data_IF_436426526829
#
_entry.id   IF_436426526829
#
_cell.length_a   1.000
_cell.length_b   1.000
_cell.length_c   1.000
_cell.angle_alpha   90.00
_cell.angle_beta   90.00
_cell.angle_gamma   90.00
#
_symmetry.space_group_name_H-M   'P 1'
#
loop_
_entity.id
_entity.type
_entity.pdbx_description
1 polymer ?
#
# COMPACT_ATOMS: atom_id res chain seq x y z
N UNK A 1 -6.53 -0.78 -11.58
CA UNK A 1 -6.73 -0.05 -10.26
C UNK A 1 -7.94 1.04 -9.76
N UNK A 2 -7.88 1.51 -10.96
CA UNK A 2 -9.54 2.75 -11.14
C UNK A 2 -10.57 2.37 -10.25
N UNK A 3 -11.35 3.26 -9.52
CA UNK A 3 -12.71 3.39 -9.31
C UNK A 3 -13.45 2.98 -10.52
N UNK A 4 -14.92 2.96 -10.20
CA UNK A 4 -16.07 2.14 -11.16
C UNK A 4 -16.46 3.23 -11.79
N UNK A 5 -16.22 4.26 -11.95
CA UNK A 5 -16.48 5.23 -12.45
C UNK A 5 -16.08 6.25 -13.14
N UNK A 6 -14.97 6.32 -12.83
CA UNK A 6 -13.68 6.70 -13.62
C UNK A 6 -12.69 6.16 -13.85
N UNK A 7 -11.98 5.51 -15.44
CA UNK A 7 -10.77 5.22 -15.65
C UNK A 7 -9.61 5.77 -15.81
N UNK A 8 -8.47 5.33 -15.82
CA UNK A 8 -7.05 6.00 -15.98
C UNK A 8 -7.22 6.07 -17.17
N UNK A 9 -6.69 7.40 -17.46
CA UNK A 9 -6.09 7.83 -19.07
C UNK A 9 -5.48 6.64 -19.81
N UNK A 10 -4.22 6.70 -18.96
CA UNK A 10 -2.86 5.41 -18.94
C UNK A 10 -2.89 4.32 -18.39
N UNK A 11 -2.09 3.26 -19.19
CA UNK A 11 -2.29 2.14 -18.36
C UNK A 11 -0.97 0.72 -18.83
N UNK A 12 -0.64 -0.06 -18.41
CA UNK A 12 -1.20 -0.86 -17.18
C UNK A 12 -0.44 0.01 -15.87
N UNK A 13 0.94 0.11 -15.50
CA UNK A 13 1.40 0.92 -14.76
C UNK A 13 2.08 2.37 -15.26
N UNK A 14 1.04 3.15 -14.59
CA UNK A 14 1.52 4.91 -14.91
C UNK A 14 2.08 5.31 -13.52
N UNK A 15 3.25 6.33 -14.11
CA UNK A 15 3.96 6.71 -13.32
C UNK A 15 3.01 7.82 -12.13
N UNK A 16 3.54 7.66 -11.01
CA UNK A 16 2.59 8.63 -9.73
C UNK A 16 2.21 9.67 -10.17
N UNK A 17 2.22 10.58 -11.12
CA UNK A 17 1.62 11.99 -11.12
C UNK A 17 0.36 11.76 -11.79
N UNK A 18 0.25 10.56 -12.62
CA UNK A 18 -1.14 10.16 -13.49
C UNK A 18 -1.90 10.23 -12.09
N UNK A 19 -1.87 8.90 -11.13
CA UNK A 19 -2.67 8.60 -9.92
C UNK A 19 -3.15 10.12 -9.28
N UNK A 20 -2.12 10.89 -8.87
CA UNK A 20 -2.19 12.16 -8.63
C UNK A 20 -3.21 12.73 -9.24
N UNK A 21 -2.94 13.14 -10.44
CA UNK A 21 -3.99 13.88 -10.84
C UNK A 21 -5.27 13.49 -11.03
N UNK A 22 -5.78 12.09 -11.36
CA UNK A 22 -6.51 11.36 -10.88
C UNK A 22 -7.84 11.47 -10.13
N UNK A 23 -6.75 11.68 -8.65
CA UNK A 23 -7.30 11.47 -7.46
C UNK A 23 -7.74 13.20 -7.52
N UNK A 24 -7.05 13.85 -7.76
CA UNK A 24 -7.35 15.64 -7.84
C UNK A 24 -8.64 15.71 -8.80
N UNK A 25 -8.51 15.22 -10.18
CA UNK A 25 -9.77 15.68 -11.29
C UNK A 25 -11.28 14.72 -10.54
N UNK A 26 -11.05 13.79 -9.81
CA UNK A 26 -11.84 12.72 -8.87
C UNK A 26 -12.70 13.37 -7.89
N UNK A 27 -12.63 14.68 -7.06
CA UNK A 27 -12.88 15.70 -6.34
C UNK A 27 -13.36 16.26 -7.27
N UNK A 28 -13.21 17.20 -8.23
CA UNK A 28 -13.72 18.02 -8.85
C UNK A 28 -14.88 17.02 -10.00
N UNK A 29 -14.53 16.27 -10.56
CA UNK A 29 -15.65 15.54 -11.32
C UNK A 29 -16.93 15.21 -10.29
N UNK A 30 -16.84 14.58 -9.10
CA UNK A 30 -18.11 13.96 -8.10
C UNK A 30 -18.30 15.52 -7.59
N UNK A 31 -17.92 16.88 -7.50
CA UNK A 31 -17.81 18.29 -6.44
C UNK A 31 -18.11 17.94 -5.10
N UNK A 32 -17.54 17.15 -4.42
CA UNK A 32 -17.18 17.13 -2.97
C UNK A 32 -15.76 17.69 -2.87
N UNK A 33 -15.15 18.37 -3.35
CA UNK A 33 -14.44 19.37 -3.33
C UNK A 33 -15.00 20.22 -1.94
N UNK A 34 -16.25 20.63 -2.20
CA UNK A 34 -17.14 21.49 -0.92
C UNK A 34 -17.11 21.12 0.56
N UNK A 35 -17.08 19.70 0.54
CA UNK A 35 -17.08 18.91 1.72
C UNK A 35 -15.79 18.61 2.73
N UNK A 36 -14.59 19.14 1.52
CA UNK A 36 -13.56 18.92 1.94
C UNK A 36 -12.93 20.19 3.17
N UNK A 37 -12.45 20.01 4.48
CA UNK A 37 -11.44 20.52 5.17
C UNK A 37 -10.07 20.37 5.35
N UNK A 38 -9.61 21.17 4.42
CA UNK A 38 -7.97 20.90 4.26
C UNK A 38 -7.51 21.61 5.16
N UNK A 39 -5.79 21.54 5.34
CA UNK A 39 -4.78 21.93 6.40
C UNK A 39 -5.47 22.19 7.72
N UNK A 40 -6.27 20.55 7.97
CA UNK A 40 -6.59 20.41 9.37
C UNK A 40 -6.25 19.16 9.72
N UNK A 41 -5.59 19.19 10.97
CA UNK A 41 -5.37 17.91 11.72
C UNK A 41 -6.77 17.60 12.78
N UNK A 42 -7.10 15.79 12.25
CA UNK A 42 -7.70 15.49 13.77
C UNK A 42 -6.84 15.35 15.20
N UNK A 43 -7.05 15.81 16.24
CA UNK A 43 -6.29 15.37 17.17
C UNK A 43 -6.66 14.86 18.64
N UNK A 44 -8.08 14.78 18.76
CA UNK A 44 -8.64 13.99 19.21
C UNK A 44 -10.19 13.71 18.28
N UNK A 45 -10.38 11.80 18.92
CA UNK A 45 -11.56 11.01 18.62
C UNK A 45 -12.21 10.52 19.68
N UNK A 46 -13.30 11.20 20.43
CA UNK A 46 -13.77 10.67 21.50
C UNK A 46 -15.52 10.46 21.64
N UNK A 47 -15.45 8.73 21.99
CA UNK A 47 -17.13 8.58 21.65
C UNK A 47 -18.03 9.50 22.94
N UNK A 48 -18.96 9.89 22.21
CA UNK A 48 -20.05 10.33 23.18
C UNK A 48 -21.19 8.99 23.05
N UNK A 49 -21.35 8.13 24.22
CA UNK A 49 -22.23 7.48 24.30
C UNK A 49 -23.47 8.14 24.35
N UNK A 50 -24.81 7.25 24.11
CA UNK A 50 -26.17 7.40 23.99
C UNK A 50 -26.89 5.87 24.44
N UNK A 51 -27.97 6.17 25.53
CA UNK A 51 -28.85 5.05 25.43
C UNK A 51 -29.52 4.76 24.46
N UNK A 52 -30.53 6.00 23.81
CA UNK A 52 -31.64 5.68 22.87
C UNK A 52 -31.53 5.47 21.59
N UNK A 53 -30.00 5.79 20.95
CA UNK A 53 -29.70 6.29 19.40
C UNK A 53 -28.58 5.46 19.74
N UNK A 54 -27.46 5.38 18.18
CA UNK A 54 -26.22 5.21 18.31
C UNK A 54 -25.47 6.43 18.54
N UNK A 55 -24.26 5.73 18.83
CA UNK A 55 -23.40 6.28 19.68
C UNK A 55 -22.84 8.03 18.57
N UNK A 56 -22.54 8.74 19.14
CA UNK A 56 -22.01 9.58 18.23
C UNK A 56 -20.52 10.18 18.51
N UNK A 57 -19.79 10.65 18.41
CA UNK A 57 -18.24 11.22 18.37
C UNK A 57 -17.88 12.46 18.28
N UNK A 58 -17.26 13.09 19.30
CA UNK A 58 -16.53 14.32 19.21
C UNK A 58 -15.19 14.35 18.75
N UNK A 59 -15.13 14.85 17.84
CA UNK A 59 -14.03 15.60 16.86
C UNK A 59 -13.03 16.30 17.92
N UNK A 60 -11.52 17.20 18.05
CA UNK A 60 -10.82 17.83 18.17
C UNK A 60 -9.92 18.42 17.01
N UNK A 61 -10.13 18.79 16.50
CA UNK A 61 -9.59 19.16 15.31
C UNK A 61 -8.67 20.82 15.70
N UNK A 62 -7.81 20.74 15.08
CA UNK A 62 -6.38 21.63 14.85
C UNK A 62 -6.40 22.44 13.23
N UNK A 63 -6.27 23.54 13.03
CA UNK A 63 -5.56 24.41 11.81
C UNK A 63 -5.11 25.56 12.07
N UNK A 64 -3.56 25.14 11.69
CA UNK A 64 -2.63 26.11 11.82
C UNK A 64 -3.12 27.70 10.66
N UNK A 65 -3.29 29.19 11.50
CA UNK A 65 -3.53 29.69 10.65
C UNK A 65 -1.98 30.50 10.32
N UNK A 66 -1.32 30.53 9.00
CA UNK A 66 -0.08 31.12 9.20
C UNK A 66 -0.19 32.64 9.15
N UNK A 67 -1.07 33.55 8.70
CA UNK A 67 -1.38 34.88 8.59
C UNK A 67 -1.27 35.59 10.09
N UNK A 68 -1.86 34.67 10.92
CA UNK A 68 -2.15 34.86 12.72
C UNK A 68 -0.80 34.45 13.48
N UNK A 69 -0.18 33.36 12.72
CA UNK A 69 0.87 32.45 13.51
C UNK A 69 0.25 31.71 14.89
N UNK A 70 -0.86 31.00 14.79
CA UNK A 70 -1.59 30.86 15.95
C UNK A 70 -1.85 29.28 15.48
N UNK A 71 -2.28 28.31 16.17
CA UNK A 71 -2.94 27.37 16.21
C UNK A 71 -4.88 27.22 16.43
N UNK A 72 -5.44 27.28 15.44
CA UNK A 72 -6.86 27.45 16.13
C UNK A 72 -7.63 25.64 15.95
N UNK A 73 -8.06 25.62 17.27
CA UNK A 73 -9.17 24.64 17.44
C UNK A 73 -10.24 25.07 17.94
N UNK A 74 -11.25 23.33 17.98
CA UNK A 74 -12.66 23.62 17.51
C UNK A 74 -13.03 22.35 17.74
N UNK A 75 -14.14 22.20 18.45
CA UNK A 75 -14.60 20.95 18.40
C UNK A 75 -16.20 20.61 18.11
N UNK A 76 -15.99 19.43 16.75
CA UNK A 76 -17.68 18.91 16.16
C UNK A 76 -18.02 17.79 16.51
N UNK A 77 -19.27 17.88 16.44
CA UNK A 77 -20.24 16.48 16.44
C UNK A 77 -20.63 15.73 15.53
N UNK A 78 -20.10 14.41 15.65
CA UNK A 78 -20.81 13.49 14.38
C UNK A 78 -21.28 12.16 14.98
N UNK A 79 -22.64 12.21 14.03
CA UNK A 79 -23.35 10.84 14.20
C UNK A 79 -22.57 9.65 14.05
N UNK A 80 -21.53 9.47 13.12
CA UNK A 80 -20.36 8.84 12.27
C UNK A 80 -19.22 9.21 11.99
N UNK A 81 -18.24 7.97 12.38
CA UNK A 81 -16.65 8.69 11.79
C UNK A 81 -16.33 7.13 10.95
N UNK A 82 -15.47 7.74 9.79
CA UNK A 82 -15.12 6.84 9.19
C UNK A 82 -13.45 7.15 9.36
N UNK A 83 -13.02 6.66 9.58
CA UNK A 83 -10.89 6.40 9.25
C UNK A 83 -10.57 5.99 8.05
N UNK A 84 -9.97 6.91 7.46
CA UNK A 84 -8.90 7.07 6.20
C UNK A 84 -7.56 7.19 6.04
N UNK A 85 -7.14 7.35 7.43
CA UNK A 85 -5.65 8.30 7.18
C UNK A 85 -4.69 7.51 6.69
N UNK A 86 -5.31 6.13 6.46
CA UNK A 86 -3.93 5.22 5.85
C UNK A 86 -2.71 4.43 6.60
N UNK A 87 -1.76 3.96 6.37
CA UNK A 87 -1.07 3.39 7.27
C UNK A 87 0.54 3.03 6.57
N UNK A 88 0.59 4.46 5.79
CA UNK A 88 2.23 4.16 5.39
C UNK A 88 2.61 5.36 5.80
N UNK A 89 2.43 6.11 6.77
CA UNK A 89 2.71 7.50 7.26
C UNK A 89 4.34 7.42 8.23
N UNK A 90 4.06 6.37 9.26
CA UNK A 90 5.01 6.03 10.30
C UNK A 90 6.00 5.25 9.98
N UNK A 91 7.23 5.42 9.49
CA UNK A 91 8.79 4.32 8.73
C UNK A 91 8.57 3.04 10.33
N UNK A 92 8.61 1.89 9.85
CA UNK A 92 9.13 1.14 10.47
C UNK A 92 10.96 1.15 10.37
N UNK A 93 11.32 0.87 11.36
CA UNK A 93 12.78 0.52 11.50
C UNK A 93 13.26 -0.10 12.71
N UNK A 94 13.81 -1.36 12.34
CA UNK A 94 13.75 -2.22 13.50
C UNK A 94 14.87 -1.83 14.17
N UNK A 95 14.83 -2.38 15.58
CA UNK A 95 16.25 -2.38 16.60
C UNK A 95 17.43 -3.17 16.12
N UNK A 96 18.55 -2.33 16.24
CA UNK A 96 19.77 -3.32 15.00
C UNK A 96 20.61 -2.47 16.75
N UNK A 97 21.51 -3.52 17.10
CA UNK A 97 22.80 -3.10 17.96
C UNK A 97 23.48 -2.57 17.26
N UNK A 98 23.66 -1.47 18.29
CA UNK A 98 24.59 0.01 17.96
C UNK A 98 24.31 1.16 16.04
N UNK A 99 22.82 0.68 16.46
CA UNK A 99 22.15 1.48 15.23
C UNK A 99 22.04 3.16 15.70
N UNK A 100 21.32 3.24 16.88
CA UNK A 100 21.21 4.99 17.50
C UNK A 100 22.34 5.86 17.33
N UNK A 101 23.67 4.54 18.26
CA UNK A 101 25.05 5.56 18.25
C UNK A 101 25.27 6.10 16.58
N UNK A 102 25.16 4.84 15.81
CA UNK A 102 25.86 4.84 14.77
C UNK A 102 24.91 6.30 13.48
N UNK A 103 23.71 6.42 13.93
CA UNK A 103 22.90 7.24 13.07
C UNK A 103 23.48 8.85 14.21
N UNK A 104 24.10 8.77 14.91
CA UNK A 104 24.02 10.22 16.05
C UNK A 104 25.36 10.19 15.29
N UNK A 105 26.25 9.32 15.16
CA UNK A 105 27.72 9.64 14.85
C UNK A 105 28.21 9.89 13.11
N UNK A 106 26.68 9.69 12.25
CA UNK A 106 26.70 9.81 10.90
C UNK A 106 25.49 10.43 10.72
N UNK A 107 25.37 11.67 11.04
CA UNK A 107 23.84 12.10 10.93
C UNK A 107 23.58 12.03 9.11
N UNK A 108 22.30 11.63 8.36
CA UNK A 108 21.63 11.60 7.72
C UNK A 108 21.94 10.32 6.23
N UNK A 109 23.20 9.24 7.40
CA UNK A 109 23.21 7.92 6.45
C UNK A 109 22.84 7.00 6.38
N UNK A 110 21.29 7.16 7.24
CA UNK A 110 20.52 6.18 7.59
C UNK A 110 19.23 7.02 7.20
N UNK A 111 18.62 6.44 5.92
CA UNK A 111 17.51 6.83 5.89
C UNK A 111 16.04 5.44 5.74
N UNK A 112 14.59 6.13 5.69
CA UNK A 112 14.09 4.93 5.14
C UNK A 112 13.44 5.40 4.13
N UNK A 113 12.95 4.48 2.98
CA UNK A 113 12.23 4.73 2.07
C UNK A 113 11.21 6.30 1.41
N UNK A 114 10.61 6.43 3.32
CA UNK A 114 9.69 7.46 2.88
C UNK A 114 10.11 8.83 2.60
N UNK A 115 11.47 8.79 2.94
CA UNK A 115 12.56 10.12 2.26
C UNK A 115 12.93 9.96 1.04
N UNK A 116 12.71 8.81 0.38
CA UNK A 116 13.79 9.13 -0.76
C UNK A 116 12.87 9.42 -2.25
N UNK A 117 13.50 10.44 -3.05
CA UNK A 117 12.59 10.41 -4.19
C UNK A 117 13.01 10.64 -5.12
N UNK A 118 14.33 9.76 -5.24
CA UNK A 118 14.65 9.83 -6.72
C UNK A 118 16.28 9.06 -6.31
N UNK A 119 17.01 8.94 -7.38
CA UNK A 119 18.15 7.85 -7.47
C UNK A 119 19.75 8.95 -7.40
N UNK A 120 19.40 10.20 -7.80
CA UNK A 120 20.97 11.12 -7.90
C UNK A 120 21.46 11.36 -7.17
N UNK A 121 20.63 11.90 -5.67
CA UNK A 121 21.85 11.99 -4.48
C UNK A 121 22.58 10.72 -4.08
N UNK A 122 22.22 9.55 -4.47
CA UNK A 122 23.04 8.66 -4.16
C UNK A 122 24.27 8.52 -5.46
N UNK A 123 24.32 9.38 -6.17
CA UNK A 123 24.76 9.20 -7.40
C UNK A 123 26.98 8.45 -6.73
N UNK A 124 27.21 7.48 -7.77
CA UNK A 124 28.59 7.33 -7.11
C UNK A 124 28.60 6.49 -5.93
N UNK A 125 27.86 6.68 -4.99
CA UNK A 125 27.71 6.02 -3.84
C UNK A 125 27.68 4.68 -3.47
N UNK A 126 28.42 4.53 -2.41
CA UNK A 126 27.87 2.68 -1.88
C UNK A 126 26.72 2.95 -1.11
N UNK A 127 25.65 2.25 -1.42
CA UNK A 127 24.76 1.85 -0.47
C UNK A 127 24.37 0.55 -0.30
N UNK A 128 23.44 0.59 0.79
CA UNK A 128 22.84 -0.64 1.30
C UNK A 128 21.33 -0.21 1.84
N UNK A 129 20.74 -0.99 0.98
CA UNK A 129 18.98 -1.27 0.85
C UNK A 129 18.49 -2.39 1.75
N UNK A 130 17.90 -1.94 2.82
CA UNK A 130 16.99 -2.99 3.91
C UNK A 130 15.95 -3.61 3.30
N UNK A 131 15.11 -4.32 3.12
CA UNK A 131 14.33 -5.46 3.13
C UNK A 131 13.97 -5.61 0.98
N UNK A 132 13.40 -6.38 1.31
CA UNK A 132 13.10 -7.27 -0.24
C UNK A 132 11.47 -7.20 -1.12
N UNK A 133 10.60 -6.72 -0.34
CA UNK A 133 9.22 -6.59 -0.43
C UNK A 133 8.78 -5.29 -1.00
N UNK A 134 8.25 -4.86 -2.14
CA UNK A 134 8.22 -3.95 -2.86
C UNK A 134 8.64 -2.78 -2.81
N UNK A 135 9.04 -1.81 -1.89
CA UNK A 135 9.69 -0.69 -1.69
C UNK A 135 11.41 -0.83 -2.22
N UNK A 136 11.72 -2.17 -1.15
CA UNK A 136 13.05 -2.99 -1.74
C UNK A 136 13.35 -3.17 -2.86
N UNK A 137 12.39 -3.71 -3.66
CA UNK A 137 12.55 -4.31 -5.21
C UNK A 137 13.02 -2.80 -5.86
N UNK A 138 11.69 -1.72 -5.71
CA UNK A 138 11.53 -0.42 -6.38
C UNK A 138 12.49 0.24 -6.69
N UNK A 139 13.50 0.87 -5.49
CA UNK A 139 14.27 1.44 -4.77
C UNK A 139 15.54 0.48 -5.21
N UNK A 140 15.88 -0.24 -4.54
CA UNK A 140 16.99 -0.99 -5.42
C UNK A 140 17.31 -1.14 -6.95
N UNK A 141 16.33 -1.55 -7.77
CA UNK A 141 16.42 -1.30 -8.62
C UNK A 141 16.52 0.01 -9.68
N UNK A 142 16.21 0.65 -9.10
CA UNK A 142 16.39 2.14 -9.43
C UNK A 142 17.76 2.45 -9.59
N UNK A 143 18.49 2.78 -8.18
CA UNK A 143 19.73 2.59 -7.68
C UNK A 143 20.67 1.94 -8.63
N UNK A 144 20.64 0.64 -8.73
CA UNK A 144 21.56 -0.07 -10.16
C UNK A 144 21.89 0.94 -10.70
N UNK A 145 20.80 1.54 -11.61
CA UNK A 145 21.35 2.71 -12.71
C UNK A 145 22.59 4.07 -12.56
N UNK A 146 22.35 4.28 -11.31
CA UNK A 146 23.07 5.48 -10.58
C UNK A 146 24.52 5.70 -9.99
N UNK A 147 24.26 4.30 -8.66
CA UNK A 147 25.29 4.29 -8.00
C UNK A 147 26.04 3.23 -8.14
N UNK A 148 27.67 3.91 -7.13
CA UNK A 148 28.51 2.65 -7.54
C UNK A 148 28.17 1.24 -7.05
N UNK A 149 28.04 0.14 -8.55
CA UNK A 149 27.29 -0.67 -8.11
C UNK A 149 28.97 -2.51 -7.32
N UNK A 150 28.33 -2.71 -6.86
CA UNK A 150 26.60 -3.51 -6.53
C UNK A 150 26.08 -2.80 -5.24
N UNK A 151 24.55 -2.58 -5.57
CA UNK A 151 23.67 -1.95 -4.42
C UNK A 151 23.67 -3.14 -3.40
N UNK A 152 24.06 -3.31 -2.36
CA UNK A 152 23.89 -4.19 -0.99
C UNK A 152 22.68 -4.06 -0.64
N UNK A 153 21.93 -5.42 -0.90
CA UNK A 153 20.32 -5.47 -0.52
C UNK A 153 20.26 -6.58 0.48
N UNK A 154 20.52 -6.26 1.51
CA UNK A 154 20.22 -6.82 2.94
C UNK A 154 18.35 -7.68 2.95
N UNK A 155 18.36 -8.62 2.89
CA UNK A 155 17.22 -9.68 2.99
C UNK A 155 16.84 -10.54 4.16
N UNK A 156 15.50 -10.92 4.50
CA UNK A 156 15.69 -11.92 5.65
C UNK A 156 15.29 -13.14 5.43
N UNK A 157 14.40 -13.29 3.97
CA UNK A 157 14.20 -14.79 3.37
C UNK A 157 13.96 -13.95 1.93
N UNK A 158 13.92 -15.20 0.99
CA UNK A 158 13.54 -14.98 -0.29
C UNK A 158 11.96 -14.24 -0.38
N UNK A 159 12.11 -12.83 -1.36
CA UNK A 159 10.78 -12.36 -2.21
C UNK A 159 10.14 -13.51 -2.95
N UNK A 160 8.95 -13.02 -3.37
CA UNK A 160 7.78 -14.01 -4.99
C UNK A 160 8.83 -13.23 -5.81
N UNK A 161 9.43 -12.26 -5.77
CA UNK A 161 10.07 -11.71 -7.06
C UNK A 161 11.87 -12.10 -7.08
N UNK A 162 12.24 -12.73 -5.80
CA UNK A 162 13.40 -13.21 -5.94
C UNK A 162 14.13 -14.09 -6.56
N UNK A 163 14.97 -14.19 -7.58
CA UNK A 163 15.17 -15.36 -8.39
C UNK A 163 16.00 -16.18 -7.42
N UNK A 164 16.63 -17.16 -7.97
CA UNK A 164 17.58 -17.73 -7.54
C UNK A 164 18.94 -17.30 -7.00
N UNK A 165 19.23 -16.44 -8.10
CA UNK A 165 20.38 -15.39 -7.88
C UNK A 165 20.37 -14.20 -8.23
N UNK A 166 21.17 -13.60 -7.37
CA UNK A 166 21.00 -12.02 -7.54
C UNK A 166 20.64 -10.97 -9.13
N UNK A 167 19.93 -10.22 -9.13
CA UNK A 167 19.96 -9.28 -10.77
C UNK A 167 21.30 -9.03 -10.89
N UNK A 168 21.72 -8.25 -12.38
CA UNK A 168 22.97 -7.71 -12.24
C UNK A 168 22.82 -5.89 -11.23
N UNK A 169 24.15 -6.23 -11.06
CA UNK A 169 24.13 -4.72 -10.15
C UNK A 169 24.05 -4.97 -8.35
N UNK A 170 22.71 -6.18 -8.40
CA UNK A 170 22.77 -6.35 -6.94
C UNK A 170 23.67 -6.90 -6.28
N UNK A 171 24.07 -7.20 -5.18
CA UNK A 171 24.96 -8.68 -4.26
C UNK A 171 23.89 -8.70 -2.77
N UNK A 172 23.27 -9.45 -2.40
CA UNK A 172 22.55 -9.64 -1.69
C UNK A 172 23.54 -9.91 -0.46
N UNK A 173 22.96 -9.83 1.00
CA UNK A 173 23.29 -9.95 1.97
C UNK A 173 22.16 -10.40 3.39
N UNK A 174 23.03 -10.95 4.44
CA UNK A 174 21.75 -11.19 5.24
C UNK A 174 21.53 -10.11 5.94
N UNK A 175 20.65 -10.21 7.35
CA UNK A 175 20.50 -9.31 8.21
C UNK A 175 21.39 -8.73 8.67
N UNK A 176 21.31 -7.56 8.99
CA UNK A 176 22.28 -6.66 9.64
C UNK A 176 22.36 -6.86 11.30
N UNK A 177 23.29 -7.58 11.79
CA UNK A 177 23.63 -7.98 12.86
C UNK A 177 23.78 -6.40 14.07
N UNK A 178 25.09 -5.32 13.51
CA UNK A 178 25.65 -5.22 14.30
C UNK A 178 25.89 -3.48 13.34
N UNK A 179 25.52 -2.25 13.80
CA UNK A 179 26.38 -0.87 13.34
C UNK A 179 27.84 -0.68 13.96
N UNK A 180 28.92 -0.37 13.96
CA UNK A 180 30.06 -0.37 14.34
C UNK A 180 30.45 1.29 14.29
N UNK A 181 30.51 2.19 15.11
CA UNK A 181 31.03 3.41 15.32
C UNK A 181 32.26 3.73 14.35
N UNK A 182 32.98 2.84 14.32
CA UNK A 182 34.31 3.06 13.24
C UNK A 182 33.35 3.12 11.51
N UNK A 183 32.50 2.74 11.35
CA UNK A 183 31.24 3.17 10.44
C UNK A 183 31.22 1.71 9.89
N UNK A 184 31.63 0.46 9.99
CA UNK A 184 31.35 -0.94 9.82
C UNK A 184 30.10 -1.08 10.15
N UNK A 185 29.32 -2.09 8.90
CA UNK A 185 28.32 -2.40 9.26
C UNK A 185 28.46 -4.13 9.06
N UNK A 186 28.28 -4.94 10.14
CA UNK A 186 28.09 -6.46 10.13
C UNK A 186 27.10 -7.16 9.91
N UNK A 187 26.96 -8.02 9.55
CA UNK A 187 25.82 -9.06 8.97
C UNK A 187 25.59 -10.26 10.23
N UNK A 188 24.54 -11.40 9.69
CA UNK A 188 24.29 -12.34 10.67
C UNK A 188 25.44 -13.53 10.41
N UNK A 189 26.31 -13.68 9.12
CA UNK A 189 26.91 -14.24 8.70
C UNK A 189 28.54 -14.03 9.22
N UNK A 190 28.74 -12.77 9.85
CA UNK A 190 29.87 -12.61 10.56
C UNK A 190 30.57 -11.61 9.13
N UNK A 191 29.91 -11.71 8.27
CA UNK A 191 30.28 -10.97 6.74
C UNK A 191 30.32 -9.28 7.07
N UNK A 192 30.76 -8.29 6.62
CA UNK A 192 30.94 -6.99 6.78
C UNK A 192 31.23 -5.81 5.43
N UNK A 193 30.82 -5.32 5.51
CA UNK A 193 31.12 -3.60 4.43
C UNK A 193 31.74 -2.14 5.52
N UNK A 194 32.66 -2.17 5.03
CA UNK A 194 33.29 -0.52 5.20
C UNK A 194 32.47 0.46 4.30
N UNK A 195 33.13 1.89 4.17
CA UNK A 195 32.86 2.59 3.45
C UNK A 195 31.26 2.85 3.09
N UNK A 196 30.44 2.08 4.03
CA UNK A 196 29.08 2.87 3.18
C UNK A 196 28.57 4.37 3.71
N UNK A 197 28.18 5.22 2.42
CA UNK A 197 27.78 6.28 1.98
C UNK A 197 26.22 6.24 2.49
N UNK A 198 25.68 5.43 2.53
CA UNK A 198 24.07 5.84 2.49
C UNK A 198 23.27 4.08 2.61
N UNK A 199 22.67 4.11 4.38
CA UNK A 199 21.91 2.87 4.33
C UNK A 199 20.57 3.00 4.03
N UNK A 200 19.63 2.57 3.05
CA UNK A 200 17.83 3.01 3.20
C UNK A 200 16.75 1.92 3.51
N UNK A 201 16.57 2.03 4.81
CA UNK A 201 15.28 0.78 4.85
C UNK A 201 13.70 1.07 4.62
N UNK A 202 14.04 -0.19 3.69
CA UNK A 202 12.82 -0.40 3.11
C UNK A 202 11.88 -1.23 3.44
N UNK A 203 12.06 -0.92 4.89
CA UNK A 203 11.06 -2.29 6.12
C UNK A 203 9.10 -2.19 6.03
N UNK A 204 9.03 -0.82 5.24
CA UNK A 204 7.59 -0.69 5.64
C UNK A 204 7.33 0.26 7.00
N UNK A 205 6.36 0.25 6.58
CA UNK A 205 5.29 1.09 7.82
C UNK A 205 4.40 0.87 9.49
N UNK A 206 4.35 1.35 10.02
CA UNK A 206 3.96 1.31 11.42
C UNK A 206 2.08 1.61 11.37
N UNK A 207 1.07 1.11 11.19
CA UNK A 207 -0.27 1.99 11.09
C UNK A 207 -0.18 2.83 12.51
N UNK A 208 -0.74 3.70 12.21
CA UNK A 208 -1.18 4.84 13.32
C UNK A 208 -2.06 6.02 13.57
N UNK A 209 -2.56 5.75 14.91
CA UNK A 209 -4.04 6.17 14.83
C UNK A 209 -3.69 7.13 16.02
N UNK A 210 -3.19 8.19 15.80
CA UNK A 210 -2.99 9.40 17.15
C UNK A 210 -3.50 10.13 17.89
N UNK A 211 -4.82 10.11 17.11
CA UNK A 211 -5.89 11.00 18.06
C UNK A 211 -7.32 9.69 18.46
N UNK A 212 -6.61 8.72 18.36
CA UNK A 212 -7.45 7.87 19.12
C UNK A 212 -7.19 7.77 20.51
N UNK A 213 -8.33 7.91 21.11
CA UNK A 213 -8.41 8.34 22.77
C UNK A 213 -9.25 6.95 23.80
N UNK A 214 -8.20 6.43 23.74
CA UNK A 214 -8.52 4.79 23.89
C UNK A 214 -8.68 4.70 25.98
N UNK A 215 -8.58 5.82 26.29
CA UNK A 215 -8.95 5.67 27.70
C UNK A 215 -10.60 5.80 27.57
N UNK A 216 -11.09 7.31 26.62
CA UNK A 216 -12.68 7.91 26.94
C UNK A 216 -13.41 6.97 26.00
N UNK A 217 -13.04 5.82 25.32
CA UNK A 217 -12.99 5.43 24.40
C UNK A 217 -13.24 3.65 24.87
N UNK A 218 -13.48 3.72 26.35
CA UNK A 218 -13.56 2.20 26.84
C UNK A 218 -12.52 1.61 27.45
N UNK A 219 -11.40 2.21 27.78
CA UNK A 219 -10.15 1.23 28.19
C UNK A 219 -9.24 0.76 26.50
N UNK A 220 -9.60 0.82 25.80
CA UNK A 220 -9.21 -0.11 24.40
C UNK A 220 -9.01 0.55 23.88
N UNK A 221 -7.52 0.12 23.33
CA UNK A 221 -6.86 0.73 22.05
C UNK A 221 -7.54 0.10 20.64
N UNK A 222 -7.34 1.48 19.64
CA UNK A 222 -7.58 0.84 18.67
C UNK A 222 -6.87 -0.22 17.60
N UNK A 223 -5.34 -0.56 17.95
CA UNK A 223 -4.26 -1.39 16.91
C UNK A 223 -4.14 -2.49 18.35
N UNK A 224 -3.51 -3.56 17.77
CA UNK A 224 -2.66 -3.94 18.44
C UNK A 224 -1.71 -4.17 17.58
N UNK A 225 -0.51 -3.35 18.22
CA UNK A 225 0.82 -3.86 17.26
C UNK A 225 1.50 -5.25 18.04
N UNK A 226 1.43 -6.00 18.50
CA UNK A 226 2.06 -7.18 18.93
C UNK A 226 1.54 -8.25 17.79
N UNK A 227 -0.06 -8.24 17.59
CA UNK A 227 -0.76 -9.27 16.72
C UNK A 227 -0.87 -8.52 15.43
N UNK A 228 -0.68 -7.17 15.15
CA UNK A 228 -0.47 -6.34 14.26
C UNK A 228 -1.64 -6.21 13.23
N UNK A 229 -2.61 -5.90 14.48
CA UNK A 229 -4.63 -6.26 13.58
C UNK A 229 -5.31 -4.86 14.34
N UNK A 230 -6.09 -4.52 14.08
CA UNK A 230 -7.36 -3.54 14.59
C UNK A 230 -8.06 -4.44 15.61
N UNK A 231 -8.11 -4.44 17.00
CA UNK A 231 -8.86 -4.69 17.53
C UNK A 231 -9.86 -4.80 17.56
N UNK A 232 -11.29 -6.11 17.57
CA UNK A 232 -12.46 -5.79 17.82
C UNK A 232 -12.92 -5.18 15.78
N UNK A 233 -12.62 -5.69 14.96
CA UNK A 233 -12.49 -5.67 13.91
C UNK A 233 -13.41 -6.51 12.69
N UNK A 234 -14.53 -6.14 12.09
CA UNK A 234 -14.85 -7.58 11.36
C UNK A 234 -14.94 -6.81 9.61
N UNK A 235 -14.61 -7.80 9.22
CA UNK A 235 -14.41 -7.70 7.58
C UNK A 235 -13.38 -6.53 7.31
N UNK A 236 -12.69 -6.25 8.18
CA UNK A 236 -11.47 -5.08 8.14
C UNK A 236 -12.20 -3.65 7.92
N UNK A 237 -13.27 -3.50 8.18
CA UNK A 237 -14.30 -2.20 7.42
C UNK A 237 -15.06 -1.68 8.73
N UNK A 238 -15.82 -3.18 9.55
CA UNK A 238 -16.40 -2.71 10.46
C UNK A 238 -15.99 -2.94 11.70
N UNK A 239 -16.29 -1.80 13.22
CA UNK A 239 -16.54 -2.33 14.38
C UNK A 239 -17.24 -3.33 15.03
N UNK A 240 -16.86 -3.97 16.36
CA UNK A 240 -18.05 -4.95 16.57
C UNK A 240 -18.95 -4.52 17.66
N UNK A 241 -17.61 -3.72 18.49
CA UNK A 241 -18.26 -2.56 19.47
C UNK A 241 -18.97 -0.78 19.20
N UNK A 242 -18.66 -0.65 18.31
CA UNK A 242 -19.32 0.67 17.71
C UNK A 242 -19.92 0.87 16.36
N UNK A 243 -21.25 1.25 16.48
CA UNK A 243 -21.89 1.14 14.98
C UNK A 243 -21.91 1.88 14.50
N UNK A 244 -21.31 3.51 14.66
CA UNK A 244 -21.12 4.13 13.85
C UNK A 244 -19.74 4.12 13.23
N UNK A 245 -18.70 3.79 14.16
CA UNK A 245 -17.38 3.84 13.68
C UNK A 245 -17.32 2.46 12.68
N UNK A 246 -16.27 3.16 11.64
CA UNK A 246 -15.56 2.30 10.30
C UNK A 246 -14.61 2.57 9.97
N UNK A 247 -13.83 1.97 9.30
CA UNK A 247 -12.54 1.84 8.67
C UNK A 247 -12.44 1.71 7.09
N UNK A 248 -11.46 2.51 6.49
CA UNK A 248 -11.24 2.17 4.72
C UNK A 248 -10.53 2.46 4.62
N UNK A 249 -9.40 1.17 3.81
CA UNK A 249 -8.25 1.18 3.37
C UNK A 249 -7.13 0.45 4.34
N UNK A 250 -7.27 -0.26 5.48
CA UNK A 250 -6.29 -1.32 5.73
C UNK A 250 -6.13 -2.53 4.94
N UNK A 251 -6.46 -3.03 4.50
CA UNK A 251 -6.26 -4.51 4.11
C UNK A 251 -5.53 -4.27 2.62
N UNK A 252 -4.64 -4.76 2.70
CA UNK A 252 -3.94 -5.26 1.70
C UNK A 252 -3.99 -5.80 0.19
N UNK A 253 -4.80 -5.46 -0.53
CA UNK A 253 -5.03 -5.89 -1.71
C UNK A 253 -5.10 -4.65 -2.97
N UNK A 254 -6.09 -5.14 -3.86
CA UNK A 254 -6.82 -4.11 -4.97
C UNK A 254 -6.95 -3.01 -4.39
N UNK A 255 -6.54 -1.67 -3.93
CA UNK A 255 -6.06 -0.24 -3.71
C UNK A 255 -7.13 0.19 -3.97
N UNK A 256 -7.84 1.57 -4.93
CA UNK A 256 -9.04 1.80 -4.93
C UNK A 256 -10.17 1.52 -4.96
N UNK A 257 -10.01 0.28 -5.51
CA UNK A 257 -11.29 -0.98 -6.33
C UNK A 257 -11.68 -1.11 -4.52
N UNK A 258 -10.91 -1.92 -3.30
CA UNK A 258 -11.05 -2.27 -1.97
C UNK A 258 -11.79 -1.18 -1.24
N UNK A 259 -11.22 -0.03 -1.28
CA UNK A 259 -11.61 1.22 -1.03
C UNK A 259 -12.96 2.11 -1.51
N UNK A 260 -13.35 1.68 -2.60
CA UNK A 260 -14.61 1.38 -3.18
C UNK A 260 -16.24 0.68 -2.28
N UNK A 261 -15.12 -0.71 -2.08
CA UNK A 261 -15.94 -1.60 -1.63
C UNK A 261 -16.44 -1.15 -0.54
N UNK A 262 -15.76 -0.84 0.37
CA UNK A 262 -15.58 -0.44 1.95
C UNK A 262 -16.32 0.58 2.04
N UNK A 263 -16.03 1.90 1.42
CA UNK A 263 -16.59 2.82 1.25
C UNK A 263 -18.81 2.55 1.67
N UNK A 264 -18.71 1.97 -0.26
CA UNK A 264 -20.46 2.56 -0.52
C UNK A 264 -20.58 1.18 0.47
N UNK A 265 -20.56 0.31 1.68
CA UNK A 265 -21.34 -1.05 2.46
C UNK A 265 -21.32 0.03 3.81
N UNK A 266 -20.05 0.72 4.23
CA UNK A 266 -19.83 1.80 5.34
C UNK A 266 -20.95 3.00 4.93
N UNK A 267 -21.05 3.50 3.81
CA UNK A 267 -22.15 4.43 3.71
C UNK A 267 -23.43 4.30 3.79
N UNK A 268 -23.57 2.77 2.82
CA UNK A 268 -25.22 1.77 2.96
C UNK A 268 -24.84 1.08 4.87
N UNK A 269 -24.65 0.97 5.60
CA UNK A 269 -25.15 0.41 6.87
C UNK A 269 -25.30 1.59 7.56
N UNK A 270 -24.72 2.58 7.42
CA UNK A 270 -25.19 3.94 8.35
C UNK A 270 -26.09 4.68 8.24
N UNK A 271 -26.41 4.90 6.84
CA UNK A 271 -27.65 5.11 6.38
C UNK A 271 -28.84 4.28 6.88
N UNK A 272 -28.52 3.04 7.05
CA UNK A 272 -29.64 2.38 7.42
C UNK A 272 -30.65 1.48 6.11
N UNK A 273 -30.02 1.92 5.00
CA UNK A 273 -29.81 1.29 3.77
C UNK A 273 -29.47 0.15 3.08
N UNK A 274 -28.49 -0.62 4.08
CA UNK A 274 -28.07 -2.26 3.87
C UNK A 274 -28.79 -2.88 3.49
N UNK A 275 -28.74 -3.79 2.69
CA UNK A 275 -29.50 -4.95 2.06
C UNK A 275 -29.67 -6.20 2.39
N UNK A 276 -28.31 -6.24 2.83
CA UNK A 276 -28.20 -7.27 4.58
C UNK A 276 -27.62 -7.12 5.76
N UNK A 277 -28.21 -7.32 6.65
CA UNK A 277 -27.56 -6.51 8.13
C UNK A 277 -26.27 -7.14 8.48
N UNK A 278 -25.48 -6.29 9.55
CA UNK A 278 -24.58 -6.93 9.78
C UNK A 278 -24.87 -7.96 10.70
N UNK A 279 -23.95 -9.19 10.92
CA UNK A 279 -24.42 -10.21 11.19
C UNK A 279 -23.96 -10.16 13.39
N UNK A 280 -25.15 -11.22 13.92
CA UNK A 280 -24.84 -10.94 15.46
C UNK A 280 -23.28 -10.30 15.50
N UNK A 281 -22.73 -9.93 16.89
CA UNK A 281 -21.48 -9.56 17.33
C UNK A 281 -20.75 -10.91 17.87
N UNK A 282 -21.48 -12.51 17.84
CA UNK A 282 -21.18 -13.27 17.95
C UNK A 282 -20.32 -14.04 16.92
N UNK A 283 -21.06 -13.79 15.94
CA UNK A 283 -20.73 -14.35 14.61
C UNK A 283 -19.11 -13.03 13.92
N UNK A 284 -19.47 -11.56 14.37
CA UNK A 284 -18.16 -11.17 14.06
C UNK A 284 -16.96 -11.38 14.84
N UNK A 285 -17.00 -11.44 16.04
CA UNK A 285 -16.12 -12.46 16.92
C UNK A 285 -15.43 -13.31 16.27
N UNK A 286 -16.06 -14.13 15.61
CA UNK A 286 -15.89 -16.09 15.31
C UNK A 286 -15.24 -15.78 14.48
N UNK A 287 -15.82 -15.21 13.13
CA UNK A 287 -14.78 -14.60 12.14
C UNK A 287 -13.24 -13.81 12.31
N UNK A 288 -13.23 -12.90 13.30
CA UNK A 288 -12.11 -12.45 13.94
C UNK A 288 -11.42 -13.58 14.39
N UNK A 289 -11.88 -14.22 14.95
CA UNK A 289 -11.14 -15.42 15.69
C UNK A 289 -10.65 -16.44 14.58
N UNK A 290 -11.10 -16.61 13.57
CA UNK A 290 -11.37 -17.87 12.51
C UNK A 290 -10.16 -17.56 11.58
N UNK A 291 -9.98 -16.27 11.24
CA UNK A 291 -8.72 -14.75 10.73
C UNK A 291 -7.46 -14.69 11.40
N UNK A 292 -7.67 -15.06 12.42
CA UNK A 292 -6.04 -15.26 13.14
C UNK A 292 -5.83 -16.38 13.39
N UNK A 293 -6.23 -17.45 13.41
CA UNK A 293 -6.11 -18.61 13.05
C UNK A 293 -5.35 -19.20 11.61
N UNK A 294 -6.33 -18.76 10.77
CA UNK A 294 -5.70 -18.89 9.45
C UNK A 294 -4.77 -18.04 8.84
N UNK A 295 -4.77 -16.78 9.62
CA UNK A 295 -3.29 -16.35 8.97
C UNK A 295 -1.81 -16.66 9.93
N UNK A 296 -2.13 -17.06 11.00
CA UNK A 296 -1.13 -17.75 11.63
C UNK A 296 -0.57 -18.94 10.94
N UNK A 297 -1.57 -19.78 10.56
CA UNK A 297 -0.95 -20.84 9.50
C UNK A 297 -0.60 -20.94 8.54
N UNK A 298 -0.91 -19.73 7.44
CA UNK A 298 -0.48 -19.21 6.69
C UNK A 298 0.92 -18.59 6.19
N UNK A 299 1.36 -18.29 7.52
CA UNK A 299 2.33 -17.10 8.03
C UNK A 299 1.79 -15.61 6.96
N UNK A 300 0.93 -15.27 7.19
CA UNK A 300 0.65 -13.77 6.78
C UNK A 300 0.13 -12.72 7.63
N UNK A 301 -0.24 -11.64 7.54
CA UNK A 301 -0.52 -10.37 7.94
C UNK A 301 -2.19 -10.60 8.51
N UNK A 302 -2.29 -10.12 9.52
CA UNK A 302 -3.79 -10.40 9.60
C UNK A 302 -4.67 -9.27 8.49
N UNK A 303 -4.21 -7.95 7.73
CA UNK A 303 -4.89 -7.65 7.05
C UNK A 303 -4.42 -7.64 5.66
N UNK A 304 -3.95 -8.53 5.38
CA UNK A 304 -3.19 -9.13 4.44
C UNK A 304 -4.54 -10.21 3.22
N UNK A 305 -5.33 -9.90 2.42
CA UNK A 305 -6.28 -10.49 1.85
C UNK A 305 -5.62 -10.87 0.31
N UNK A 306 -5.69 -12.12 0.42
CA UNK A 306 -5.08 -13.15 -1.13
C UNK A 306 -5.90 -12.65 -2.21
N UNK A 307 -5.64 -13.17 -3.65
CA UNK A 307 -6.28 -12.76 -5.01
C UNK A 307 -6.30 -14.90 -4.93
N UNK A 308 -5.32 -15.24 -4.94
CA UNK A 308 -5.49 -16.16 -5.34
C UNK A 308 -5.79 -17.62 -4.79
N UNK A 309 -6.64 -17.23 -3.55
CA UNK A 309 -6.94 -18.24 -2.83
C UNK A 309 -8.87 -18.10 -2.75
N UNK A 310 -9.17 -17.41 -3.66
CA UNK A 310 -10.08 -16.38 -3.80
C UNK A 310 -11.03 -15.83 -2.83
N UNK A 311 -9.85 -15.32 -1.33
CA UNK A 311 -10.20 -14.79 -0.41
C UNK A 311 -10.78 -13.55 -1.08
N UNK A 312 -10.16 -12.51 -1.91
CA UNK A 312 -10.50 -11.18 -2.20
C UNK A 312 -11.75 -11.42 -2.75
N UNK A 313 -12.72 -12.22 -3.87
CA UNK A 313 -13.61 -12.58 -4.00
C UNK A 313 -14.89 -12.69 -3.07
N UNK A 314 -14.40 -13.11 -2.01
CA UNK A 314 -15.22 -13.59 -1.03
C UNK A 314 -15.68 -12.41 -0.29
N UNK A 315 -14.85 -11.39 0.24
CA UNK A 315 -14.29 -10.51 0.70
C UNK A 315 -15.17 -9.39 0.08
N UNK A 316 -14.84 -9.04 -1.18
CA UNK A 316 -15.82 -7.83 -1.53
C UNK A 316 -16.76 -7.90 -2.16
N UNK A 317 -17.20 -9.36 -2.36
CA UNK A 317 -18.72 -10.40 -2.69
C UNK A 317 -19.92 -9.58 -1.58
N UNK A 318 -18.93 -9.80 -0.05
CA UNK A 318 -19.77 -9.95 1.25
C UNK A 318 -19.43 -8.32 1.32
N UNK A 319 -19.08 -7.57 0.69
CA UNK A 319 -19.10 -5.62 0.87
C UNK A 319 -20.41 -5.91 -0.05
N UNK A 320 -20.29 -6.38 -1.31
CA UNK A 320 -20.94 -6.11 -2.25
C UNK A 320 -22.60 -6.18 -2.04
N UNK A 321 -22.98 -7.64 -1.29
CA UNK A 321 -24.15 -8.25 -1.43
C UNK A 321 -24.75 -7.07 0.24
N UNK A 322 -23.93 -6.66 0.89
CA UNK A 322 -24.07 -5.24 2.54
C UNK A 322 -24.85 -4.54 1.60
N UNK A 323 -23.80 -4.12 0.95
CA UNK A 323 -24.10 -3.10 0.15
C UNK A 323 -25.34 -2.84 -0.84
N UNK A 324 -25.78 -3.40 -1.22
CA UNK A 324 -26.74 -3.55 -2.08
C UNK A 324 -26.96 -2.90 -3.62
N UNK A 325 -27.80 -2.92 -4.22
CA UNK A 325 -28.11 -1.80 -5.20
C UNK A 325 -28.70 -0.53 -4.84
N UNK A 326 -28.42 0.64 -5.69
CA UNK A 326 -28.90 1.82 -5.67
C UNK A 326 -30.31 1.83 -6.05
N UNK A 327 -31.13 2.67 -5.07
CA UNK A 327 -32.67 3.02 -5.22
C UNK A 327 -33.02 3.36 -6.68
N UNK A 328 -34.46 2.72 -7.11
CA UNK A 328 -34.95 3.32 -8.38
C UNK A 328 -34.85 4.75 -8.90
N UNK A 329 -34.88 5.67 -7.96
CA UNK A 329 -34.62 7.22 -7.65
C UNK A 329 -32.73 7.35 -8.65
N UNK A 330 -32.24 6.33 -8.43
CA UNK A 330 -30.67 6.52 -8.79
C UNK A 330 -29.89 7.12 -7.34
N UNK A 331 -30.94 7.09 -6.46
CA UNK A 331 -29.62 7.49 -5.02
C UNK A 331 -28.80 5.71 -4.56
N UNK A 332 -27.68 6.62 -4.19
CA UNK A 332 -26.51 5.65 -3.84
C UNK A 332 -26.09 5.11 -5.01
N UNK A 333 -24.32 4.79 -4.74
CA UNK A 333 -23.46 4.45 -5.40
C UNK A 333 -23.75 2.63 -5.85
N UNK A 334 -23.59 1.97 -7.06
CA UNK A 334 -23.58 1.34 -7.62
C UNK A 334 -22.34 0.31 -6.69
N UNK A 335 -22.08 -0.82 -6.25
CA UNK A 335 -21.10 -1.68 -6.02
C UNK A 335 -20.06 -2.08 -7.06
N UNK A 336 -18.70 -2.27 -6.93
CA UNK A 336 -18.08 -2.33 -8.65
C UNK A 336 -18.56 -4.01 -9.05
N UNK A 337 -18.45 -3.93 -10.17
CA UNK A 337 -18.38 -5.26 -10.50
C UNK A 337 -17.11 -5.48 -11.26
N UNK A 338 -16.49 -6.78 -10.49
CA UNK A 338 -15.18 -7.16 -10.96
C UNK A 338 -15.85 -7.75 -12.50
N UNK A 339 -15.52 -6.94 -13.45
CA UNK A 339 -15.48 -7.58 -14.77
C UNK A 339 -14.57 -9.10 -15.55
N UNK A 340 -14.84 -9.80 -16.21
CA UNK A 340 -14.02 -10.68 -16.62
C UNK A 340 -12.59 -9.78 -17.10
N UNK A 341 -12.62 -8.72 -17.68
CA UNK A 341 -11.41 -7.72 -18.28
C UNK A 341 -10.45 -7.82 -17.12
N UNK A 342 -11.03 -6.87 -15.99
CA UNK A 342 -10.80 -6.90 -14.72
C UNK A 342 -9.74 -8.06 -13.95
N UNK A 343 -10.67 -9.01 -14.05
CA UNK A 343 -10.58 -10.41 -13.36
C UNK A 343 -9.15 -10.93 -14.25
N UNK A 344 -8.95 -11.11 -15.76
CA UNK A 344 -8.15 -11.10 -16.66
C UNK A 344 -6.67 -10.49 -16.21
N UNK A 345 -7.30 -9.25 -15.94
CA UNK A 345 -5.80 -8.23 -15.83
C UNK A 345 -4.83 -7.88 -14.67
N UNK A 346 -6.13 -8.98 -13.59
CA UNK A 346 -5.17 -8.72 -12.08
C UNK A 346 -4.65 -10.12 -11.94
N UNK A 347 -4.78 -11.29 -12.85
CA UNK A 347 -4.31 -12.50 -12.92
C UNK A 347 -3.24 -12.76 -14.11
N UNK A 348 -3.15 -11.45 -14.84
CA UNK A 348 -1.91 -12.21 -16.19
C UNK A 348 -1.40 -10.48 -16.15
N UNK A 349 -1.78 -9.67 -15.79
CA UNK A 349 -0.58 -8.30 -15.50
C UNK A 349 0.32 -8.16 -14.66
N UNK A 350 1.58 -8.02 -14.45
CA UNK A 350 2.67 -8.20 -14.00
C UNK A 350 3.53 -6.66 -14.02
N UNK A 351 3.72 -6.25 -12.60
CA UNK A 351 5.17 -5.14 -12.70
C UNK A 351 6.02 -5.71 -12.69
N UNK A 352 6.78 -6.86 -12.13
CA UNK A 352 7.78 -7.42 -12.18
C UNK A 352 7.82 -8.62 -13.02
N UNK A 353 8.47 -9.28 -13.70
CA UNK A 353 8.34 -10.87 -14.11
C UNK A 353 8.59 -11.76 -12.98
N UNK A 354 7.78 -12.84 -13.01
CA UNK A 354 8.00 -14.06 -12.09
C UNK A 354 9.19 -14.82 -11.83
N UNK A 355 9.65 -14.70 -11.15
CA UNK A 355 10.99 -15.92 -11.38
C UNK A 355 10.40 -17.65 -11.62
N UNK A 356 10.89 -18.19 -12.65
CA UNK A 356 10.48 -19.54 -13.04
C UNK A 356 8.90 -19.65 -13.83
N UNK A 357 8.53 -18.94 -14.17
CA UNK A 357 7.32 -18.85 -14.89
C UNK A 357 8.07 -18.90 -16.08
N UNK A 358 7.09 -19.93 -17.19
CA UNK A 358 7.93 -20.12 -18.23
C UNK A 358 7.31 -19.63 -19.53
N UNK A 359 6.07 -18.62 -19.22
CA UNK A 359 5.52 -17.32 -19.91
C UNK A 359 6.51 -16.20 -20.17
N UNK A 360 7.08 -15.80 -18.80
CA UNK A 360 7.89 -14.99 -18.80
C UNK A 360 8.93 -14.38 -19.41
N UNK A 361 9.49 -16.26 -19.56
CA UNK A 361 10.98 -15.95 -20.30
C UNK A 361 11.31 -15.79 -22.14
N UNK A 362 10.50 -15.80 -22.69
CA UNK A 362 10.42 -15.72 -24.10
C UNK A 362 10.73 -14.24 -24.84
N UNK A 363 10.49 -13.71 -23.88
CA UNK A 363 10.80 -11.90 -24.24
C UNK A 363 12.36 -11.87 -23.69
N UNK A 364 12.84 -12.41 -22.97
CA UNK A 364 13.99 -11.41 -21.93
C UNK A 364 15.32 -11.99 -23.31
N UNK A 365 14.84 -13.11 -23.97
CA UNK A 365 15.69 -13.86 -24.95
C UNK A 365 16.28 -12.78 -26.33
N UNK A 366 14.97 -12.65 -26.84
CA UNK A 366 14.85 -11.82 -27.70
C UNK A 366 15.49 -10.54 -27.79
N UNK A 367 14.80 -9.31 -26.82
CA UNK A 367 15.32 -8.39 -26.52
C UNK A 367 16.78 -8.29 -26.19
N UNK A 368 17.59 -9.27 -25.29
CA UNK A 368 18.72 -9.19 -24.67
C UNK A 368 20.44 -9.20 -26.03
N UNK A 369 19.55 -9.89 -27.08
CA UNK A 369 20.45 -9.70 -28.33
C UNK A 369 20.57 -8.66 -29.44
N UNK A 370 19.63 -7.71 -29.34
CA UNK A 370 19.45 -6.53 -30.12
C UNK A 370 20.50 -5.43 -29.40
N UNK A 371 20.51 -5.35 -28.33
CA UNK A 371 21.41 -4.30 -27.30
C UNK A 371 22.85 -4.76 -27.83
N UNK A 372 23.38 -6.21 -27.90
CA UNK A 372 24.57 -6.35 -28.39
C UNK A 372 25.08 -6.17 -29.36
N UNK A 373 24.25 -6.53 -30.43
CA UNK A 373 24.48 -6.16 -31.89
C UNK A 373 24.78 -4.12 -32.51
N UNK A 374 24.99 -3.75 -31.71
CA UNK A 374 24.41 -2.32 -32.63
C UNK A 374 25.60 -1.19 -31.74
N UNK A 375 27.03 -1.76 -31.88
CA UNK A 375 28.23 -0.69 -32.26
C UNK A 375 29.07 -1.05 -33.48
N UNK A 376 28.89 -0.24 -34.18
CA UNK A 376 30.00 0.27 -35.25
C UNK A 376 29.20 1.25 -36.47
N UNK A 377 29.58 2.10 -36.76
CA UNK A 377 29.96 3.44 -38.04
C UNK A 377 28.69 3.77 -38.62
N UNK A 378 28.87 5.52 -38.96
CA UNK A 378 28.83 6.23 -40.10
C UNK A 378 27.29 7.37 -39.89
N UNK A 379 27.28 8.52 -40.24
CA UNK A 379 27.18 9.60 -40.33
C UNK A 379 25.61 9.77 -40.85
N UNK A 380 25.03 10.61 -40.53
CA UNK A 380 24.29 11.62 -41.25
C UNK A 380 22.48 11.42 -41.09
N UNK A 381 21.69 12.33 -40.27
CA UNK A 381 20.65 12.86 -40.51
C UNK A 381 19.45 12.34 -40.58
N UNK A 382 18.55 11.94 -39.56
CA UNK A 382 17.36 13.06 -39.81
C UNK A 382 16.62 12.65 -38.47
N UNK A 383 16.01 14.00 -38.19
CA UNK A 383 14.94 13.75 -36.96
C UNK A 383 14.22 13.21 -36.60
N UNK A 384 13.63 12.47 -35.85
CA UNK A 384 12.64 11.68 -35.68
C UNK A 384 12.52 10.99 -33.64
N UNK A 385 11.59 11.87 -33.06
CA UNK A 385 11.34 11.48 -31.64
C UNK A 385 11.53 10.01 -31.05
N UNK A 386 12.32 9.11 -30.41
CA UNK A 386 12.35 8.48 -29.28
C UNK A 386 11.54 8.33 -28.56
N UNK A 387 10.43 8.06 -28.56
CA UNK A 387 10.13 7.41 -27.48
C UNK A 387 10.22 6.07 -26.51
N UNK A 388 10.80 6.80 -25.45
CA UNK A 388 10.79 5.55 -24.55
C UNK A 388 10.21 4.99 -23.87
N UNK A 389 10.39 3.33 -25.19
CA UNK A 389 9.64 1.99 -24.40
C UNK A 389 10.09 1.50 -23.07
N UNK A 390 9.00 2.22 -21.84
CA UNK A 390 9.45 1.05 -20.91
C UNK A 390 9.18 -0.05 -20.75
N UNK A 391 9.94 -0.95 -19.87
CA UNK A 391 9.91 -2.34 -19.92
C UNK A 391 9.06 -3.24 -19.04
N UNK A 392 7.72 -3.68 -20.19
CA UNK A 392 6.79 -4.30 -19.24
C UNK A 392 6.42 -5.41 -20.35
N UNK A 393 6.53 -6.55 -19.80
CA UNK A 393 5.51 -7.95 -20.64
C UNK A 393 3.87 -8.15 -20.69
N UNK A 394 3.67 -8.33 -21.88
CA UNK A 394 2.20 -8.94 -21.96
C UNK A 394 2.31 -10.48 -21.80
N UNK A 395 1.94 -11.43 -20.67
CA UNK A 395 1.98 -12.79 -21.15
C UNK A 395 0.86 -13.08 -21.78
N UNK A 396 1.21 -13.78 -23.10
CA UNK A 396 0.31 -13.94 -24.19
C UNK A 396 -1.57 -14.20 -24.15
N UNK A 397 -2.39 -13.55 -24.77
CA UNK A 397 -3.92 -13.71 -25.13
C UNK A 397 -3.63 -14.98 -25.47
N UNK A 398 -4.66 -15.97 -24.53
CA UNK A 398 -4.96 -17.33 -25.51
C UNK A 398 -6.07 -16.65 -26.17
N UNK A 399 -5.84 -17.22 -27.57
CA UNK A 399 -7.46 -17.09 -28.26
C UNK A 399 -8.52 -17.17 -27.42
N UNK A 400 -9.14 -16.16 -27.71
CA UNK A 400 -11.02 -16.62 -26.85
C UNK A 400 -11.36 -17.24 -28.39
N UNK A 401 -11.94 -18.49 -28.40
CA UNK A 401 -13.04 -18.95 -29.35
C UNK A 401 -14.52 -18.10 -28.83
N UNK A 402 -14.78 -16.79 -29.75
CA UNK A 402 -15.80 -16.18 -29.87
C UNK A 402 -16.90 -16.89 -30.25
N UNK A 403 -16.92 -18.27 -30.38
CA UNK A 403 -18.16 -19.11 -31.02
C UNK A 403 -18.37 -20.08 -29.65
N UNK A 404 -17.95 -20.36 -28.73
CA UNK A 404 -17.89 -20.95 -27.72
C UNK A 404 -18.89 -20.98 -26.54
N UNK A 405 -19.77 -19.23 -27.21
CA UNK A 405 -20.88 -19.09 -26.03
C UNK A 405 -22.38 -19.03 -28.05
N UNK A 406 -21.98 -19.29 -28.73
CA UNK A 406 -23.37 -19.94 -29.46
C UNK A 406 -23.75 -21.28 -29.45
#
# INVERSE_FOLDING_TARGET
>A
MSFSDARFAYGPFAPHWIPRQYIENYFSLHKTDSILVLNTTVEDVTRIPAKDRPEQWRLTLRKFDAARNVDVWWQEIFDAVVFANGHYSVPYVPQVKGLEEYIKKFPGRVVHSKTYRSPEPFSGKKIVTIGNSASGHDVTEELVQTVRIPVFQSRRSKSRWDGDEPPPGIAWKPVIKEYRLDGRIIFEDDSYLDDVDHVIYCTGYKPSYPFWNSEANGGRALYDYKKGKLIKTFWHTFFQDFQTLGIVGMPRVLTFRSFEYQAIALARVFSGRHSVALPPVEEQERWEREREELVKKEGRKFHDIAWETGETFQWLNWLFRVAGLPTLRGKGRTPPVLSEELIWAVEHLRKYPEPGNPDDGDDIQKKRTEVASTRFYGDDHEHHPEEQKGKWILVQRPKKDLLGFI
#
